data_IF_935025396282
#
_entry.id   IF_935025396282
#
_cell.length_a   1.000
_cell.length_b   1.000
_cell.length_c   1.000
_cell.angle_alpha   90.00
_cell.angle_beta   90.00
_cell.angle_gamma   90.00
#
_symmetry.space_group_name_H-M   'P 1'
#
loop_
_entity.id
_entity.type
_entity.pdbx_description
1 polymer ?
#
# COMPACT_ATOMS: atom_id res chain seq x y z
N UNK A 1 -5.00 -32.31 16.39
CA UNK A 1 -4.87 -30.99 15.32
C UNK A 1 -3.24 -30.71 15.55
N UNK A 2 -2.54 -29.96 14.62
CA UNK A 2 -1.41 -29.50 14.41
C UNK A 2 -1.45 -28.41 14.10
N UNK A 3 -0.28 -27.46 14.63
CA UNK A 3 -0.38 -26.04 14.29
C UNK A 3 -0.43 -25.86 13.00
N UNK A 4 0.33 -26.46 11.72
CA UNK A 4 -0.19 -26.52 10.94
C UNK A 4 -1.59 -26.44 10.33
N UNK A 5 -2.15 -26.91 10.62
CA UNK A 5 -3.84 -27.63 10.39
C UNK A 5 -4.27 -26.11 10.71
N UNK A 6 -4.49 -25.61 11.90
CA UNK A 6 -4.65 -24.47 12.53
C UNK A 6 -4.42 -23.24 11.41
N UNK A 7 -3.34 -23.10 10.86
CA UNK A 7 -2.29 -22.12 9.92
C UNK A 7 -3.34 -21.98 8.64
N UNK A 8 -4.39 -22.91 8.21
CA UNK A 8 -4.87 -23.15 7.18
C UNK A 8 -6.61 -22.72 7.58
N UNK A 9 -6.64 -22.33 8.49
CA UNK A 9 -8.34 -22.26 8.85
C UNK A 9 -8.29 -20.82 8.30
N UNK A 10 -10.12 -20.90 7.81
CA UNK A 10 -10.40 -19.47 7.16
C UNK A 10 -10.21 -18.62 8.63
N UNK A 11 -9.99 -17.20 8.20
CA UNK A 11 -10.16 -16.33 8.79
C UNK A 11 -11.09 -15.42 9.41
N UNK A 12 -11.42 -15.93 10.88
CA UNK A 12 -13.04 -15.80 11.61
C UNK A 12 -12.95 -15.94 13.15
N UNK A 13 -14.12 -15.33 13.38
CA UNK A 13 -13.82 -15.74 15.31
C UNK A 13 -13.86 -17.32 15.15
N UNK A 14 -14.50 -18.07 14.99
CA UNK A 14 -14.19 -19.24 15.39
C UNK A 14 -12.33 -19.93 15.24
N UNK A 15 -12.18 -19.57 14.03
CA UNK A 15 -10.80 -20.06 14.24
C UNK A 15 -9.55 -19.10 15.16
N UNK A 16 -10.39 -17.71 15.12
CA UNK A 16 -9.38 -17.16 16.19
C UNK A 16 -9.74 -17.71 17.83
N UNK A 17 -10.63 -18.32 18.08
CA UNK A 17 -11.02 -19.01 19.23
C UNK A 17 -9.68 -20.63 19.10
N UNK A 18 -9.85 -21.35 18.18
CA UNK A 18 -9.78 -22.26 18.26
C UNK A 18 -7.85 -22.36 18.23
N UNK A 19 -7.59 -20.84 17.26
CA UNK A 19 -6.09 -20.55 17.55
C UNK A 19 -5.41 -20.24 19.03
N UNK A 20 -6.37 -19.27 19.68
CA UNK A 20 -6.03 -18.85 20.95
C UNK A 20 -5.82 -20.00 22.43
N UNK A 21 -6.63 -20.68 21.81
CA UNK A 21 -6.71 -21.86 22.66
C UNK A 21 -5.77 -22.96 22.51
N UNK A 22 -4.99 -23.49 21.27
CA UNK A 22 -4.31 -24.02 21.20
C UNK A 22 -2.65 -23.66 21.73
N UNK A 23 -2.67 -22.21 21.17
CA UNK A 23 -1.40 -21.25 21.56
C UNK A 23 -1.02 -21.73 23.70
N UNK A 24 -2.59 -21.76 24.32
CA UNK A 24 -2.54 -21.84 25.19
C UNK A 24 -2.58 -23.46 26.29
N UNK A 25 -3.22 -24.38 25.23
CA UNK A 25 -2.93 -25.92 25.81
C UNK A 25 -1.83 -26.06 25.56
N UNK A 26 -0.92 -26.01 24.30
CA UNK A 26 0.17 -26.63 23.38
C UNK A 26 1.42 -26.13 23.62
N UNK A 27 2.16 -26.94 24.41
CA UNK A 27 3.88 -26.78 24.29
C UNK A 27 4.54 -26.65 22.43
N UNK A 28 4.09 -25.74 22.36
CA UNK A 28 5.20 -25.16 20.71
C UNK A 28 6.74 -24.78 20.88
N UNK A 29 7.01 -24.85 19.99
CA UNK A 29 8.69 -24.37 19.71
C UNK A 29 8.31 -22.96 19.07
N UNK A 30 9.27 -22.56 19.70
CA UNK A 30 9.40 -20.95 19.28
C UNK A 30 8.67 -20.17 17.58
N UNK A 31 9.38 -21.21 16.45
CA UNK A 31 9.04 -20.98 15.08
C UNK A 31 7.42 -21.04 14.99
N UNK A 32 6.73 -22.29 15.79
CA UNK A 32 5.55 -22.56 15.96
C UNK A 32 4.94 -21.25 16.45
N UNK A 33 5.24 -21.19 17.77
CA UNK A 33 4.54 -20.09 18.14
C UNK A 33 4.66 -19.01 17.74
N UNK A 34 5.74 -18.25 16.81
CA UNK A 34 5.75 -17.27 16.43
C UNK A 34 4.71 -17.01 14.77
N UNK A 35 4.59 -18.57 14.17
CA UNK A 35 4.01 -18.35 12.65
C UNK A 35 2.26 -18.07 12.89
N UNK A 36 1.80 -19.25 14.81
CA UNK A 36 0.73 -19.00 15.22
C UNK A 36 0.16 -17.82 15.78
N UNK A 37 1.13 -17.20 16.24
CA UNK A 37 0.82 -15.94 16.90
C UNK A 37 0.52 -14.69 15.17
N UNK A 38 1.64 -14.93 15.00
CA UNK A 38 1.13 -13.97 13.27
C UNK A 38 -0.08 -14.24 13.03
N UNK A 39 -0.52 -15.70 12.49
CA UNK A 39 -1.50 -16.29 11.89
C UNK A 39 -2.95 -15.43 13.02
N UNK A 40 -2.96 -15.43 14.32
CA UNK A 40 -3.53 -14.58 15.10
C UNK A 40 -4.08 -13.59 14.58
N UNK A 41 -2.83 -12.34 14.81
CA UNK A 41 -2.82 -11.44 14.69
C UNK A 41 -3.59 -10.85 13.26
N UNK A 42 -3.31 -12.04 11.62
CA UNK A 42 -3.59 -11.94 10.89
C UNK A 42 -5.60 -11.98 11.08
N UNK A 43 -6.42 -12.57 11.99
CA UNK A 43 -7.20 -12.87 11.83
C UNK A 43 -7.54 -11.35 12.60
N UNK A 44 -7.56 -10.94 13.44
CA UNK A 44 -7.82 -9.74 14.45
C UNK A 44 -7.80 -8.28 13.15
N UNK A 45 -6.51 -8.59 12.36
CA UNK A 45 -6.78 -7.47 11.03
C UNK A 45 -8.21 -7.67 10.25
N UNK A 46 -8.12 -8.82 9.58
CA UNK A 46 -9.72 -8.59 8.69
C UNK A 46 -11.01 -8.87 9.56
N UNK A 47 -10.68 -8.74 11.03
CA UNK A 47 -12.12 -8.83 11.76
C UNK A 47 -12.33 -7.25 12.27
N UNK A 48 -11.81 -6.57 11.73
CA UNK A 48 -11.09 -4.83 12.31
C UNK A 48 -10.94 -4.53 13.78
N UNK A 49 -10.88 -5.67 14.53
CA UNK A 49 -10.46 -5.78 15.72
C UNK A 49 -9.07 -5.42 15.88
N UNK A 50 -8.75 -3.88 15.90
CA UNK A 50 -7.16 -3.13 15.97
C UNK A 50 -6.99 -3.35 17.58
N UNK A 51 -7.69 -2.81 18.59
CA UNK A 51 -7.54 -2.60 19.72
C UNK A 51 -6.92 -3.72 20.33
N UNK A 52 -7.65 -4.97 20.33
CA UNK A 52 -7.76 -6.38 20.54
C UNK A 52 -5.33 -7.11 19.92
N UNK A 53 -5.82 -6.30 18.54
CA UNK A 53 -4.64 -6.49 17.72
C UNK A 53 -3.05 -5.86 18.70
N UNK A 54 -3.54 -4.25 18.56
CA UNK A 54 -2.33 -3.22 19.56
C UNK A 54 -2.16 -4.02 20.84
N UNK A 55 -3.48 -4.20 21.49
CA UNK A 55 -2.68 -4.98 22.81
C UNK A 55 -2.03 -6.29 22.75
N UNK A 56 -2.60 -7.45 22.05
CA UNK A 56 -1.67 -8.65 21.91
C UNK A 56 -0.64 -8.36 20.82
N UNK A 57 -0.24 -8.12 19.99
CA UNK A 57 0.86 -7.82 19.26
C UNK A 57 2.09 -6.48 19.83
N UNK A 58 1.49 -6.14 20.93
CA UNK A 58 2.14 -5.31 21.65
C UNK A 58 2.97 -6.30 23.01
N UNK A 59 2.28 -7.27 23.62
CA UNK A 59 2.73 -7.60 24.74
C UNK A 59 3.42 -9.01 23.84
N UNK A 60 3.56 -9.55 22.62
CA UNK A 60 3.84 -10.65 21.90
C UNK A 60 5.63 -10.15 21.59
N UNK A 61 5.55 -8.56 21.26
CA UNK A 61 7.31 -8.08 20.90
C UNK A 61 7.66 -7.96 21.83
N UNK A 62 7.34 -7.89 23.01
CA UNK A 62 8.03 -7.47 24.26
C UNK A 62 8.85 -8.78 24.96
N UNK A 63 8.09 -9.91 24.62
CA UNK A 63 8.83 -11.45 24.88
C UNK A 63 9.91 -11.81 23.51
N UNK A 64 10.05 -10.83 22.31
CA UNK A 64 10.93 -11.56 21.65
C UNK A 64 12.09 -10.53 21.52
N UNK A 65 13.30 -11.63 21.48
CA UNK A 65 14.52 -11.32 22.25
C UNK A 65 15.79 -10.76 21.04
N UNK A 66 15.62 -11.66 20.07
CA UNK A 66 16.08 -10.88 18.36
C UNK A 66 15.12 -11.05 17.77
N UNK A 67 15.20 -9.50 16.72
CA UNK A 67 14.29 -9.16 15.68
C UNK A 67 14.51 -10.13 14.68
N UNK A 68 13.17 -10.66 13.88
CA UNK A 68 13.29 -11.35 13.05
C UNK A 68 12.31 -11.28 11.59
N UNK A 69 11.79 -12.11 10.71
CA UNK A 69 11.14 -11.58 9.84
C UNK A 69 9.80 -11.33 10.49
N UNK A 70 9.38 -12.10 11.41
CA UNK A 70 7.94 -11.92 12.22
C UNK A 70 7.68 -11.33 13.14
N UNK A 71 8.85 -10.87 13.51
CA UNK A 71 8.86 -9.53 13.98
C UNK A 71 8.55 -8.43 13.45
N UNK A 72 9.46 -7.97 12.33
CA UNK A 72 9.01 -7.40 10.76
C UNK A 72 7.70 -7.44 10.42
N UNK A 73 6.92 -8.36 10.08
CA UNK A 73 5.72 -9.07 9.90
C UNK A 73 4.97 -7.90 10.66
N UNK A 74 4.72 -8.23 12.46
CA UNK A 74 3.94 -7.76 13.72
C UNK A 74 3.89 -6.34 13.67
N UNK A 75 5.05 -5.70 13.06
CA UNK A 75 5.50 -4.38 13.64
C UNK A 75 4.63 -3.41 12.44
N UNK A 76 4.46 -4.04 11.03
CA UNK A 76 3.54 -3.62 9.58
C UNK A 76 2.14 -4.21 10.50
N UNK A 77 2.07 -4.99 11.10
CA UNK A 77 0.38 -5.32 11.44
C UNK A 77 -0.20 -4.27 12.80
N UNK A 78 0.72 -3.90 13.35
CA UNK A 78 0.84 -3.32 14.44
C UNK A 78 0.91 -1.42 13.88
N UNK A 79 1.41 -1.22 12.81
CA UNK A 79 1.39 0.16 12.33
C UNK A 79 0.00 -0.21 11.52
N UNK A 80 -0.23 -0.79 10.66
CA UNK A 80 -1.52 -0.69 9.97
C UNK A 80 -2.68 -0.24 11.08
N UNK A 81 -2.94 -1.02 12.04
CA UNK A 81 -4.22 -0.92 13.09
C UNK A 81 -3.88 0.42 13.90
N UNK A 82 -2.96 0.74 14.18
CA UNK A 82 -2.95 2.12 14.76
C UNK A 82 -2.80 3.02 14.04
N UNK A 83 -3.01 3.26 12.64
CA UNK A 83 -2.64 4.06 11.62
C UNK A 83 -4.70 4.02 11.65
N UNK A 84 -5.17 2.76 11.40
CA UNK A 84 -6.75 2.73 10.94
C UNK A 84 -7.59 3.45 12.13
N UNK A 85 -7.21 3.13 13.57
CA UNK A 85 -7.36 3.94 15.09
C UNK A 85 -6.92 5.22 15.15
N UNK A 86 -6.42 5.98 14.13
CA UNK A 86 -5.63 7.42 13.43
C UNK A 86 -5.07 7.88 15.09
N UNK A 87 -3.98 6.33 15.59
CA UNK A 87 -3.23 7.00 16.59
C UNK A 87 -2.06 6.89 16.33
N UNK A 88 -1.95 8.06 15.35
CA UNK A 88 -0.58 8.59 14.47
C UNK A 88 1.01 8.14 15.11
N UNK A 89 0.79 8.88 16.92
CA UNK A 89 2.41 8.77 17.40
C UNK A 89 2.44 7.21 17.24
N UNK A 90 1.54 6.33 17.55
CA UNK A 90 1.67 4.93 17.63
C UNK A 90 2.19 4.15 16.21
N UNK A 91 1.14 4.75 15.50
CA UNK A 91 1.88 4.00 14.47
C UNK A 91 3.07 4.75 13.03
N UNK A 92 3.54 6.02 14.22
CA UNK A 92 5.43 6.60 13.98
C UNK A 92 6.02 5.42 14.55
N UNK A 93 5.71 5.14 16.05
CA UNK A 93 6.68 4.32 16.07
C UNK A 93 6.50 3.11 16.30
N UNK A 94 5.72 2.55 15.36
CA UNK A 94 6.30 1.34 15.18
C UNK A 94 6.54 1.50 13.81
N UNK A 95 6.63 2.40 12.81
CA UNK A 95 7.21 2.62 11.74
C UNK A 95 8.84 2.86 11.71
N UNK A 96 8.93 3.70 12.44
CA UNK A 96 9.74 4.08 13.46
C UNK A 96 11.18 2.49 14.04
N UNK A 97 10.28 1.74 14.51
CA UNK A 97 11.10 0.42 15.02
C UNK A 97 11.14 -0.18 13.78
N UNK A 98 10.19 -0.89 12.52
CA UNK A 98 10.24 -1.35 11.08
C UNK A 98 11.68 -0.85 10.88
N UNK A 99 11.75 0.43 10.86
CA UNK A 99 12.28 0.83 9.80
C UNK A 99 14.47 0.22 9.95
N UNK A 100 14.34 0.01 11.44
CA UNK A 100 15.66 -0.03 12.08
C UNK A 100 16.37 -1.92 11.82
N UNK A 101 15.32 -2.66 11.18
CA UNK A 101 15.03 -4.04 10.76
C UNK A 101 14.47 -4.53 9.45
N UNK A 102 13.90 -3.06 8.53
CA UNK A 102 14.10 -3.44 7.40
C UNK A 102 15.35 -3.32 6.25
N UNK A 103 15.12 -4.51 5.65
CA UNK A 103 16.68 -4.46 4.58
C UNK A 103 16.75 -3.53 3.94
N UNK A 104 17.61 -3.05 3.46
CA UNK A 104 17.77 -1.77 1.95
C UNK A 104 16.92 -2.10 1.42
N UNK A 105 17.31 -2.82 0.75
CA UNK A 105 16.44 -3.61 -0.59
C UNK A 105 14.66 -3.30 -0.66
N UNK A 106 14.16 -3.27 0.73
CA UNK A 106 13.08 -3.44 1.23
C UNK A 106 12.84 -1.71 1.37
N UNK A 107 13.35 -0.72 1.58
CA UNK A 107 13.03 0.58 2.15
C UNK A 107 11.99 1.14 1.56
N UNK A 108 11.65 0.65 0.17
CA UNK A 108 10.67 1.44 -0.35
C UNK A 108 9.43 0.87 0.27
N UNK A 109 9.26 0.06 1.01
CA UNK A 109 7.85 -0.44 1.81
C UNK A 109 7.98 0.54 3.17
N UNK A 110 8.77 0.72 3.62
CA UNK A 110 9.13 1.89 4.66
C UNK A 110 8.33 3.15 4.38
N UNK A 111 9.34 3.63 3.33
CA UNK A 111 8.64 4.81 2.42
C UNK A 111 7.15 4.69 2.37
N UNK A 112 6.78 3.68 1.63
CA UNK A 112 5.21 3.46 1.40
C UNK A 112 4.37 3.80 2.43
N UNK A 113 5.11 2.99 3.77
CA UNK A 113 3.79 3.45 5.01
C UNK A 113 4.13 4.56 5.46
N UNK A 114 5.43 5.36 5.29
CA UNK A 114 5.78 6.64 5.66
C UNK A 114 4.44 7.88 4.78
N UNK A 115 4.47 7.54 3.55
CA UNK A 115 3.53 8.17 3.07
C UNK A 115 2.01 8.23 3.39
N UNK A 116 1.76 6.75 3.51
CA UNK A 116 0.23 6.35 4.26
C UNK A 116 0.01 6.98 5.41
N UNK A 117 1.12 7.13 6.20
CA UNK A 117 1.13 7.81 7.80
C UNK A 117 0.61 9.06 7.10
N UNK A 118 1.94 9.97 6.62
CA UNK A 118 1.67 11.41 6.32
C UNK A 118 0.24 11.91 5.92
N UNK A 119 -0.24 11.01 4.71
CA UNK A 119 -1.81 11.20 3.98
C UNK A 119 -2.69 11.44 5.26
N UNK A 120 -2.64 10.35 5.61
CA UNK A 120 -3.87 10.00 6.52
C UNK A 120 -3.97 11.17 7.96
N UNK A 121 -2.18 12.10 8.41
CA UNK A 121 -2.21 12.43 9.08
C UNK A 121 -2.62 14.32 8.89
N UNK A 122 -3.07 14.00 7.52
CA UNK A 122 -2.15 15.39 6.85
C UNK A 122 -1.51 16.18 6.73
N UNK A 123 -0.26 15.53 6.85
CA UNK A 123 0.77 16.09 6.70
C UNK A 123 1.34 16.40 5.33
N UNK A 124 2.53 16.86 4.72
CA UNK A 124 3.14 17.26 3.44
C UNK A 124 3.51 15.51 3.69
N UNK A 125 3.81 15.60 1.66
CA UNK A 125 4.85 14.18 1.83
C UNK A 125 4.69 14.03 0.63
N UNK A 126 4.69 15.62 -0.51
CA UNK A 126 5.29 15.66 -2.05
C UNK A 126 6.85 15.09 -2.25
N UNK A 127 7.54 15.70 -0.97
CA UNK A 127 9.29 15.04 -1.48
C UNK A 127 9.66 13.85 -1.05
N UNK A 128 8.76 13.16 -0.30
CA UNK A 128 9.16 11.76 -0.29
C UNK A 128 8.72 10.52 -1.24
N UNK A 129 7.19 11.35 -2.45
CA UNK A 129 6.73 10.33 -3.19
C UNK A 129 8.46 10.73 -4.14
N UNK A 130 8.86 12.14 -4.80
CA UNK A 130 10.00 12.18 -5.29
C UNK A 130 11.14 11.84 -5.27
N UNK A 131 11.81 11.58 -3.92
CA UNK A 131 12.93 10.76 -3.55
C UNK A 131 12.48 9.37 -3.92
N UNK A 132 11.26 8.69 -3.49
CA UNK A 132 11.46 7.22 -3.83
C UNK A 132 11.19 6.70 -5.77
N UNK A 133 10.87 8.09 -6.37
CA UNK A 133 11.43 7.69 -7.83
C UNK A 133 12.07 8.06 -8.38
N UNK A 134 13.42 8.39 -7.38
CA UNK A 134 14.81 8.36 -8.02
C UNK A 134 15.69 7.31 -7.30
N UNK A 135 14.83 6.08 -6.77
CA UNK A 135 15.32 4.79 -6.60
C UNK A 135 14.89 3.56 -7.28
N UNK A 136 15.77 2.52 -7.23
CA UNK A 136 15.24 1.14 -7.39
C UNK A 136 14.15 0.48 -6.83
N UNK A 137 12.94 0.90 -7.39
CA UNK A 137 11.99 0.28 -6.21
C UNK A 137 11.16 -0.44 -7.21
N UNK A 138 10.50 -1.62 -6.92
CA UNK A 138 9.36 -2.37 -7.77
C UNK A 138 8.12 -1.72 -8.68
N UNK A 139 8.54 -1.87 -9.91
CA UNK A 139 7.63 -1.07 -11.04
C UNK A 139 5.89 -0.71 -10.48
N UNK A 140 5.69 -1.27 -9.43
CA UNK A 140 4.21 -1.28 -9.48
C UNK A 140 4.09 -0.18 -8.45
N UNK A 141 4.85 0.13 -7.18
CA UNK A 141 5.23 0.87 -6.18
C UNK A 141 5.18 2.32 -6.96
N UNK A 142 6.30 2.40 -7.96
CA UNK A 142 6.49 3.12 -8.67
C UNK A 142 5.74 4.28 -9.70
N UNK A 143 4.64 2.96 -9.99
CA UNK A 143 3.79 3.46 -11.34
C UNK A 143 2.38 4.21 -10.04
N UNK A 144 2.63 3.36 -8.86
CA UNK A 144 1.34 4.46 -7.75
C UNK A 144 2.19 5.72 -7.76
N UNK A 145 3.16 5.49 -7.09
CA UNK A 145 4.00 7.23 -6.71
C UNK A 145 3.76 8.24 -8.00
N UNK A 146 3.55 8.05 -9.19
CA UNK A 146 3.71 8.97 -10.63
C UNK A 146 2.17 9.19 -10.42
N UNK A 147 1.24 8.16 -10.22
CA UNK A 147 0.25 8.51 -10.20
C UNK A 147 -0.48 8.99 -9.13
N UNK A 148 -0.02 9.34 -8.03
CA UNK A 148 -0.32 9.94 -6.71
C UNK A 148 0.38 11.50 -6.78
N UNK A 149 1.53 11.74 -7.55
CA UNK A 149 1.99 12.83 -7.86
C UNK A 149 1.29 13.77 -8.87
N UNK A 150 0.33 13.12 -9.67
CA UNK A 150 -0.14 13.07 -10.87
C UNK A 150 -0.97 14.07 -10.23
N UNK A 151 -2.01 13.35 -9.77
CA UNK A 151 -3.07 13.89 -8.87
C UNK A 151 -2.64 15.16 -7.73
N UNK A 152 -1.64 14.77 -7.07
CA UNK A 152 -1.21 16.02 -6.26
C UNK A 152 -1.11 17.42 -7.49
N UNK A 153 -0.40 17.08 -8.47
CA UNK A 153 -0.49 18.70 -8.93
C UNK A 153 -1.51 19.06 -10.05
N UNK A 154 -2.59 18.10 -10.37
CA UNK A 154 -3.95 18.30 -10.94
C UNK A 154 -4.65 19.09 -10.13
N UNK A 155 -5.04 18.96 -8.76
CA UNK A 155 -5.26 19.05 -7.42
C UNK A 155 -4.99 20.33 -7.00
N UNK A 156 -3.67 20.93 -7.25
CA UNK A 156 -2.47 22.07 -6.82
C UNK A 156 -2.66 23.10 -8.15
N UNK A 157 -3.61 22.42 -9.73
CA UNK A 157 -4.06 23.19 -10.40
C UNK A 157 -2.28 23.44 -11.11
N UNK A 158 -1.27 23.08 -10.69
CA UNK A 158 0.49 22.71 -11.00
C UNK A 158 0.47 22.13 -12.54
N UNK A 159 -0.44 22.23 -13.46
CA UNK A 159 -0.55 22.26 -14.89
C UNK A 159 0.70 21.52 -15.54
N UNK A 160 1.90 22.51 -15.44
CA UNK A 160 2.90 22.44 -16.02
C UNK A 160 4.13 21.22 -15.79
N UNK A 161 4.32 21.40 -14.34
CA UNK A 161 4.14 19.36 -13.53
C UNK A 161 3.59 18.66 -13.56
N UNK A 162 2.00 19.01 -13.86
CA UNK A 162 1.57 17.82 -13.90
C UNK A 162 1.86 17.19 -15.32
N UNK A 163 2.27 18.14 -16.12
CA UNK A 163 2.17 17.61 -17.81
C UNK A 163 4.11 16.93 -17.62
N UNK A 164 4.87 17.16 -17.28
CA UNK A 164 6.01 16.40 -16.73
C UNK A 164 5.91 15.20 -16.38
N UNK A 165 4.93 15.00 -14.89
CA UNK A 165 4.64 13.89 -14.50
C UNK A 165 4.16 12.67 -15.32
N UNK A 166 3.16 13.08 -16.16
CA UNK A 166 2.47 12.32 -16.73
C UNK A 166 3.15 11.68 -18.10
N UNK A 167 3.72 12.63 -18.94
CA UNK A 167 4.65 11.83 -19.90
C UNK A 167 5.75 10.92 -19.46
N UNK A 168 6.42 11.38 -17.82
CA UNK A 168 7.50 10.18 -17.39
C UNK A 168 6.65 8.92 -17.29
N UNK A 169 5.27 9.06 -16.37
CA UNK A 169 4.44 7.89 -16.65
C UNK A 169 4.08 7.22 -18.08
N UNK A 170 3.89 7.88 -18.57
CA UNK A 170 3.53 6.85 -19.64
C UNK A 170 4.63 6.65 -20.54
N UNK A 171 5.57 6.90 -20.33
CA UNK A 171 7.29 6.60 -21.27
C UNK A 171 7.28 5.49 -19.89
N UNK A 172 7.11 5.74 -19.05
CA UNK A 172 7.08 4.19 -18.17
C UNK A 172 6.62 3.08 -18.10
N UNK A 173 5.19 3.38 -18.44
CA UNK A 173 4.13 2.09 -18.11
C UNK A 173 3.79 2.01 -19.37
N UNK A 174 4.38 2.82 -20.42
CA UNK A 174 3.58 2.35 -21.85
C UNK A 174 2.03 2.57 -22.19
N UNK A 175 1.42 2.92 -21.24
CA UNK A 175 -0.26 3.13 -20.91
C UNK A 175 -0.57 4.41 -21.61
N UNK A 176 -1.78 4.77 -22.08
CA UNK A 176 -2.48 6.09 -22.03
C UNK A 176 -3.39 6.83 -20.75
N UNK A 177 -3.33 7.71 -20.66
CA UNK A 177 -4.08 8.44 -20.24
C UNK A 177 -5.07 9.73 -20.76
N UNK A 178 -5.92 9.30 -21.19
CA UNK A 178 -6.28 10.50 -22.19
C UNK A 178 -7.35 11.68 -21.20
N UNK A 179 -7.83 11.50 -20.26
CA UNK A 179 -8.78 12.41 -19.60
C UNK A 179 -7.43 13.45 -18.86
N UNK A 180 -6.84 12.82 -18.11
CA UNK A 180 -5.55 13.40 -17.74
C UNK A 180 -5.31 14.28 -18.69
N UNK A 181 -4.67 14.14 -19.53
CA UNK A 181 -4.00 14.74 -20.41
C UNK A 181 -4.76 15.82 -21.43
N UNK A 182 -5.93 15.66 -21.49
CA UNK A 182 -7.00 16.55 -22.23
C UNK A 182 -6.76 17.56 -21.15
N UNK A 183 -7.38 17.16 -19.66
CA UNK A 183 -6.96 18.39 -18.62
C UNK A 183 -5.79 19.51 -18.55
N UNK A 184 -4.68 18.43 -19.08
CA UNK A 184 -3.83 19.09 -18.44
C UNK A 184 -3.66 19.99 -20.05
N UNK A 185 -3.47 19.76 -21.07
CA UNK A 185 -3.64 20.34 -22.38
C UNK A 185 -4.60 21.54 -22.35
N UNK A 186 -6.08 21.16 -22.20
CA UNK A 186 -7.39 22.77 -21.85
C UNK A 186 -6.50 24.21 -20.94
N UNK A 187 -6.06 23.51 -19.59
CA UNK A 187 -5.85 24.23 -18.94
C UNK A 187 -4.42 25.03 -19.31
N UNK A 188 -3.53 24.30 -20.19
CA UNK A 188 -2.24 24.90 -20.44
C UNK A 188 -2.57 25.78 -21.73
N UNK A 189 -3.75 25.93 -22.12
CA UNK A 189 -4.33 26.54 -23.64
C UNK A 189 -3.71 25.79 -24.91
N UNK A 190 -3.20 24.65 -24.76
CA UNK A 190 -2.64 23.83 -25.71
C UNK A 190 -3.77 23.11 -26.40
N UNK A 191 -4.63 23.87 -27.17
CA UNK A 191 -5.83 23.76 -27.58
C UNK A 191 -5.95 22.64 -29.43
N UNK A 192 -5.03 23.02 -29.78
CA UNK A 192 -4.64 22.21 -31.35
C UNK A 192 -4.36 20.51 -30.72
N UNK A 193 -3.40 20.62 -29.82
CA UNK A 193 -3.32 18.94 -29.02
C UNK A 193 -4.28 18.13 -28.50
N UNK A 194 -4.91 19.34 -27.97
CA UNK A 194 -6.44 18.59 -27.41
C UNK A 194 -7.26 17.86 -28.02
N UNK A 195 -7.01 18.95 -29.27
CA UNK A 195 -8.28 18.75 -30.40
C UNK A 195 -7.99 17.53 -31.15
N UNK A 196 -6.41 17.25 -31.40
CA UNK A 196 -5.89 16.42 -32.34
C UNK A 196 -6.11 14.60 -30.78
N UNK A 197 -6.15 14.85 -29.66
CA UNK A 197 -6.34 14.00 -28.84
C UNK A 197 -7.20 13.24 -28.92
N UNK A 198 -8.03 14.91 -28.79
CA UNK A 198 -10.10 13.96 -28.60
C UNK A 198 -10.24 13.36 -29.64
N UNK A 199 -9.88 13.76 -30.82
CA UNK A 199 -10.55 13.27 -32.12
C UNK A 199 -9.49 11.66 -32.09
N UNK A 200 -8.53 11.37 -31.74
CA UNK A 200 -7.74 10.05 -31.56
C UNK A 200 -8.43 9.17 -30.59
N UNK A 201 -9.26 9.81 -29.75
CA UNK A 201 -9.82 8.41 -28.61
C UNK A 201 -11.34 8.35 -29.21
N UNK A 202 -12.10 9.18 -29.58
CA UNK A 202 -13.41 9.67 -30.37
C UNK A 202 -13.15 8.40 -31.70
N UNK A 203 -12.37 8.09 -32.09
CA UNK A 203 -11.93 7.14 -33.62
C UNK A 203 -12.14 5.58 -32.88
N UNK A 204 -11.07 5.67 -31.73
CA UNK A 204 -10.82 4.15 -30.90
C UNK A 204 -12.12 3.95 -30.45
N UNK A 205 -13.44 4.56 -30.03
CA UNK A 205 -14.24 4.14 -29.36
C UNK A 205 -15.25 4.00 -30.58
N UNK A 206 -14.85 4.70 -31.52
CA UNK A 206 -16.21 4.14 -33.12
C UNK A 206 -16.00 2.89 -33.49
N UNK A 207 -14.00 2.43 -33.47
CA UNK A 207 -14.09 1.26 -34.09
C UNK A 207 -14.26 0.44 -33.21
N UNK A 208 -14.22 0.38 -31.96
CA UNK A 208 -14.77 -0.79 -30.88
C UNK A 208 -16.37 -1.00 -30.89
N UNK A 209 -17.39 -0.12 -31.60
CA UNK A 209 -18.23 -0.13 -31.86
C UNK A 209 -19.07 -0.73 -32.84
N UNK A 210 -18.49 -1.35 -34.01
CA UNK A 210 -18.97 -1.72 -35.31
C UNK A 210 -18.90 -3.01 -34.90
N UNK A 211 -20.57 -3.48 -34.57
CA UNK A 211 -20.11 -4.82 -34.57
C UNK A 211 -20.11 -5.73 -35.73
N UNK A 212 -19.22 -6.86 -35.64
CA UNK A 212 -19.25 -7.71 -36.83
C UNK A 212 -20.44 -8.34 -37.63
N UNK A 213 -21.23 -7.01 -38.63
CA UNK A 213 -22.05 -7.35 -39.25
C UNK A 213 -21.70 -7.33 -40.76
N UNK A 214 -21.67 -8.05 -41.20
CA UNK A 214 -21.33 -8.51 -42.66
C UNK A 214 -19.57 -8.96 -43.04
N UNK A 215 -19.62 -10.66 -43.38
CA UNK A 215 -19.82 -11.24 -43.61
C UNK A 215 -19.65 -12.73 -43.32
#
# INVERSE_FOLDING_TARGET
MKAKDILNLPKNESSLSIAKSYLQSTTLNIKEQEKLFLFILGILNELDRYQDLLSDGKEYLSQIYEPNETYNQILKLLFDAALKLEQFDLAKHYLNERAKYTKILDNYLITDDNISLKKQAKEPYHELLLMALKEAIPKDYKKKYYLELLDYYLASENYLEAENILNNLKVFTNENYPREELKILMALKKHSKAEELANLYQEDLTIGLIPSVLA
#
